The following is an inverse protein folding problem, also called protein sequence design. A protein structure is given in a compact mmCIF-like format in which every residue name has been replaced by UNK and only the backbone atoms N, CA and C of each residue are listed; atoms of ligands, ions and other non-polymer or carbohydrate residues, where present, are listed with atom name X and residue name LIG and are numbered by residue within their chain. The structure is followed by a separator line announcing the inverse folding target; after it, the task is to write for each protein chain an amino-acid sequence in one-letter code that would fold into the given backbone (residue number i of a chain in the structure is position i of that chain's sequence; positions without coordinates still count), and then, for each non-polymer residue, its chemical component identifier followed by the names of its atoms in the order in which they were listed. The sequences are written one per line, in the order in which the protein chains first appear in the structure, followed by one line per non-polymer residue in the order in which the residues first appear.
data_IF_020239360767
#
_entry.id   IF_020239360767
#
_cell.length_a   1.000
_cell.length_b   1.000
_cell.length_c   1.000
_cell.angle_alpha   90.00
_cell.angle_beta   90.00
_cell.angle_gamma   90.00
#
_symmetry.space_group_name_H-M   'P 1'
#
loop_
_entity.id
_entity.type
_entity.pdbx_description
1 polymer ?
#
# COMPACT_ATOMS: atom_id res chain seq x y z
N UNK A 1 -0.02 24.56 -72.18
CA UNK A 1 -0.62 24.01 -73.19
C UNK A 1 -1.41 22.98 -72.02
N UNK A 2 -2.66 22.60 -71.81
CA UNK A 2 -3.93 21.97 -70.74
C UNK A 2 -3.84 20.77 -71.51
N UNK A 3 -3.99 19.72 -70.78
CA UNK A 3 -3.90 17.95 -71.06
C UNK A 3 -4.27 16.85 -69.75
N UNK A 4 -5.61 16.52 -69.99
CA UNK A 4 -5.82 15.14 -69.54
C UNK A 4 -6.27 14.77 -68.04
N UNK A 5 -6.68 15.01 -67.46
CA UNK A 5 -7.95 14.30 -66.39
C UNK A 5 -8.50 13.43 -66.91
N UNK A 6 -7.78 12.18 -66.91
CA UNK A 6 -8.92 11.33 -67.07
C UNK A 6 -8.25 9.70 -66.34
N UNK A 7 -9.03 9.33 -65.08
CA UNK A 7 -9.15 8.16 -64.42
C UNK A 7 -8.14 7.01 -64.48
N UNK A 8 -7.62 6.50 -63.30
CA UNK A 8 -7.35 5.31 -62.99
C UNK A 8 -7.90 5.10 -61.87
N UNK A 9 -9.34 4.02 -61.48
CA UNK A 9 -9.18 3.41 -60.13
C UNK A 9 -8.16 2.46 -59.78
N UNK A 10 -8.71 2.37 -58.53
CA UNK A 10 -7.89 0.97 -57.78
C UNK A 10 -6.54 0.47 -57.61
N UNK A 11 -6.13 0.51 -56.65
CA UNK A 11 -5.78 -0.60 -55.43
C UNK A 11 -5.44 -0.38 -54.27
N UNK A 12 -6.44 -1.29 -53.29
CA UNK A 12 -6.67 -1.39 -51.95
C UNK A 12 -5.46 -2.13 -52.17
N UNK A 13 -4.37 -1.78 -50.62
CA UNK A 13 -3.48 -2.43 -50.32
C UNK A 13 -3.11 -2.00 -48.94
N UNK A 14 -4.14 -3.00 -48.12
CA UNK A 14 -3.73 -3.12 -46.72
C UNK A 14 -2.54 -2.93 -46.37
N UNK A 15 -2.02 -2.66 -45.58
CA UNK A 15 -0.85 -2.09 -44.68
C UNK A 15 -1.36 -1.93 -43.26
N UNK A 16 -1.06 -3.19 -42.24
CA UNK A 16 -1.82 -3.50 -40.75
C UNK A 16 -1.06 -1.92 -40.40
N UNK A 17 -1.41 -1.41 -39.16
CA UNK A 17 -1.00 -0.22 -38.39
C UNK A 17 -0.46 -1.99 -37.60
N UNK A 18 0.79 -1.75 -37.65
CA UNK A 18 1.84 -2.38 -36.16
C UNK A 18 1.82 -1.71 -35.37
N UNK A 19 0.93 -1.01 -34.25
CA UNK A 19 0.98 -0.10 -33.09
C UNK A 19 1.87 -1.43 -32.05
N UNK A 20 2.16 -1.25 -31.14
CA UNK A 20 2.58 -1.90 -30.13
C UNK A 20 1.50 -2.60 -29.60
N UNK A 21 1.55 -4.18 -29.62
CA UNK A 21 0.18 -4.84 -29.19
C UNK A 21 0.90 -4.49 -27.67
N UNK A 22 -0.08 -3.67 -27.10
CA UNK A 22 0.10 -3.87 -25.73
C UNK A 22 -0.47 -5.41 -24.97
N UNK A 23 0.27 -5.99 -24.74
CA UNK A 23 0.04 -7.57 -24.16
C UNK A 23 -1.15 -7.41 -23.27
N UNK A 24 -2.16 -7.86 -23.58
CA UNK A 24 -3.32 -7.63 -22.36
C UNK A 24 -3.03 -8.50 -21.59
N UNK A 25 -2.39 -8.42 -20.49
CA UNK A 25 -2.39 -8.45 -19.13
C UNK A 25 -3.04 -9.32 -18.68
N UNK A 26 -3.47 -11.06 -18.93
CA UNK A 26 -4.00 -11.77 -18.50
C UNK A 26 -4.89 -11.67 -17.55
N UNK A 27 -6.22 -11.17 -16.76
CA UNK A 27 -6.22 -11.17 -15.47
C UNK A 27 -6.38 -12.08 -14.60
N UNK A 28 -5.72 -12.01 -13.65
CA UNK A 28 -5.08 -13.47 -12.66
C UNK A 28 -6.64 -13.82 -12.66
N UNK A 29 -6.34 -15.60 -12.45
CA UNK A 29 -7.41 -16.28 -12.25
C UNK A 29 -7.79 -15.97 -11.09
N UNK A 30 -9.12 -16.70 -10.99
CA UNK A 30 -10.06 -16.12 -9.60
C UNK A 30 -9.28 -16.76 -8.44
N UNK A 31 -8.53 -17.67 -8.26
CA UNK A 31 -7.84 -18.02 -6.91
C UNK A 31 -6.70 -17.62 -7.00
N UNK A 32 -5.56 -17.53 -7.86
CA UNK A 32 -4.85 -16.18 -7.76
C UNK A 32 -5.15 -14.70 -7.17
N UNK A 33 -6.47 -13.94 -7.53
CA UNK A 33 -6.87 -13.01 -7.02
C UNK A 33 -7.19 -13.06 -5.38
N UNK A 34 -8.37 -13.59 -5.24
CA UNK A 34 -8.60 -14.14 -3.83
C UNK A 34 -7.05 -14.47 -3.05
N UNK A 35 -5.97 -15.33 -3.35
CA UNK A 35 -4.70 -15.16 -2.41
C UNK A 35 -3.99 -14.18 -2.35
N UNK A 36 -3.81 -12.68 -3.33
CA UNK A 36 -3.74 -11.82 -3.48
C UNK A 36 -4.55 -10.87 -2.51
N UNK A 37 -5.71 -10.54 -3.06
CA UNK A 37 -6.22 -10.18 -1.73
C UNK A 37 -6.44 -10.26 -0.04
N UNK A 38 -6.08 -11.65 -0.36
CA UNK A 38 -5.56 -12.27 1.35
C UNK A 38 -4.76 -11.80 1.91
N UNK A 39 -3.39 -11.31 1.13
CA UNK A 39 -2.22 -10.90 1.47
C UNK A 39 -2.04 -9.58 1.43
N UNK A 40 -2.77 -8.16 0.61
CA UNK A 40 -3.08 -7.23 0.65
C UNK A 40 -3.90 -7.08 2.06
N UNK A 41 -4.92 -7.72 2.37
CA UNK A 41 -5.45 -7.45 4.34
C UNK A 41 -4.69 -7.87 5.21
N UNK A 42 -3.64 -9.04 5.12
CA UNK A 42 -2.65 -9.13 6.22
C UNK A 42 -2.37 -8.11 6.10
N UNK A 43 -1.15 -7.23 5.09
CA UNK A 43 -0.26 -6.55 5.03
C UNK A 43 -1.10 -4.76 5.51
N UNK A 44 -2.28 -4.77 5.24
CA UNK A 44 -3.27 -3.58 5.94
C UNK A 44 -4.02 -3.72 6.76
N UNK A 45 -3.45 -4.82 7.76
CA UNK A 45 -4.01 -5.23 9.09
C UNK A 45 -2.64 -4.77 9.68
N UNK A 46 -1.66 -5.18 9.11
CA UNK A 46 0.14 -5.49 10.24
C UNK A 46 0.01 -3.80 9.73
N UNK A 47 0.16 -3.13 8.50
CA UNK A 47 0.82 -1.35 8.64
C UNK A 47 -0.44 -0.80 9.53
N UNK A 48 -1.79 -1.16 10.18
CA UNK A 48 -2.27 0.16 10.76
C UNK A 48 -2.13 -0.64 12.30
N UNK A 49 -1.57 -2.07 12.63
CA UNK A 49 -1.25 -2.19 14.10
C UNK A 49 -0.03 -1.98 14.25
N UNK A 50 1.03 -1.62 13.21
CA UNK A 50 2.37 -0.93 13.23
C UNK A 50 2.21 0.17 13.88
N UNK A 51 1.06 1.21 13.25
CA UNK A 51 0.95 2.87 13.08
C UNK A 51 0.47 2.79 14.59
N UNK A 52 -0.36 2.07 15.03
CA UNK A 52 -1.06 2.30 16.15
C UNK A 52 -0.47 2.49 17.13
N UNK A 53 0.65 1.09 17.39
CA UNK A 53 1.81 0.44 18.03
C UNK A 53 2.66 2.19 18.41
N UNK A 54 3.27 2.37 17.39
CA UNK A 54 3.76 3.44 17.36
C UNK A 54 3.83 4.75 17.92
N UNK A 55 2.21 5.32 17.64
CA UNK A 55 1.66 6.10 17.84
C UNK A 55 1.80 5.64 19.62
N UNK A 56 0.82 4.62 20.17
CA UNK A 56 0.67 5.05 21.58
C UNK A 56 2.23 4.70 22.37
N UNK A 57 3.09 3.52 21.88
CA UNK A 57 4.43 4.02 22.25
C UNK A 57 4.95 5.67 22.21
N UNK A 58 4.78 6.50 21.62
CA UNK A 58 5.50 7.37 21.47
C UNK A 58 4.35 8.51 22.51
N UNK A 59 3.29 8.22 22.64
CA UNK A 59 2.06 9.07 23.42
C UNK A 59 3.00 8.78 25.14
N UNK A 60 3.32 7.53 25.47
CA UNK A 60 3.53 7.18 26.78
C UNK A 60 4.82 7.80 27.05
N UNK A 61 5.85 7.49 26.23
CA UNK A 61 7.40 8.23 25.96
C UNK A 61 7.84 9.17 26.06
N UNK A 62 6.31 10.51 25.38
CA UNK A 62 5.96 11.79 25.73
C UNK A 62 5.41 12.20 27.09
N UNK A 63 5.22 10.82 27.87
CA UNK A 63 4.23 11.37 29.41
C UNK A 63 2.62 12.08 28.70
N UNK A 64 2.35 11.51 27.71
CA UNK A 64 0.69 12.09 27.64
C UNK A 64 -0.23 11.30 28.28
N UNK A 65 0.48 9.96 27.88
CA UNK A 65 -0.23 8.53 28.06
C UNK A 65 0.28 7.57 29.82
N UNK A 66 -0.74 7.57 30.32
CA UNK A 66 -0.11 6.15 31.33
C UNK A 66 0.20 5.31 30.59
N UNK A 67 1.00 3.78 30.72
CA UNK A 67 1.04 2.66 29.68
C UNK A 67 0.14 2.05 29.76
N UNK A 68 -1.06 2.01 30.27
CA UNK A 68 -2.22 1.35 30.92
C UNK A 68 -3.54 2.00 30.21
N UNK A 69 -3.49 2.98 29.75
CA UNK A 69 -4.03 3.88 28.97
C UNK A 69 -3.47 3.90 27.48
N UNK A 70 -2.62 3.60 27.28
CA UNK A 70 -2.20 3.72 25.77
C UNK A 70 -2.59 2.31 25.49
N UNK A 71 -2.52 1.43 26.03
CA UNK A 71 -2.85 -0.40 26.07
C UNK A 71 -3.66 -0.39 25.42
N UNK A 72 -4.97 0.23 26.77
CA UNK A 72 -6.34 0.30 26.44
C UNK A 72 -6.96 0.90 25.37
N UNK A 73 -6.10 2.33 24.98
CA UNK A 73 -6.78 3.19 23.89
C UNK A 73 -6.34 2.07 22.22
N UNK A 74 -5.06 1.51 22.04
CA UNK A 74 -4.78 0.78 20.95
C UNK A 74 -5.90 -0.34 21.22
N UNK A 75 -6.09 -1.09 21.97
CA UNK A 75 -6.59 -2.36 21.95
C UNK A 75 -8.05 -2.04 21.08
N UNK A 76 -9.02 -1.00 21.96
CA UNK A 76 -9.63 -0.26 21.48
C UNK A 76 -10.14 0.14 19.81
N UNK A 77 -9.17 0.94 19.40
CA UNK A 77 -8.95 1.25 17.63
C UNK A 77 -8.90 0.32 16.76
N UNK A 78 -8.31 -1.33 17.37
CA UNK A 78 -7.98 -1.94 16.68
C UNK A 78 -8.99 -2.78 16.89
N UNK A 79 -9.81 -3.11 17.60
CA UNK A 79 -11.36 -3.76 17.68
C UNK A 79 -12.57 -3.18 16.81
N UNK A 80 -12.30 -1.77 16.62
CA UNK A 80 -13.19 -0.97 16.08
C UNK A 80 -12.88 -1.05 14.81
N UNK A 81 -11.90 -1.90 14.35
CA UNK A 81 -11.40 -2.22 12.95
C UNK A 81 -11.69 -3.90 12.60
N UNK A 82 -12.16 -4.34 13.68
CA UNK A 82 -12.24 -5.62 13.65
C UNK A 82 -10.68 -6.80 13.68
N UNK A 83 -10.15 -6.21 14.15
CA UNK A 83 -8.40 -6.81 14.12
C UNK A 83 -8.61 -7.31 15.57
N UNK A 84 -7.92 -8.51 16.00
CA UNK A 84 -7.50 -8.56 17.69
C UNK A 84 -6.26 -8.23 17.87
N UNK A 85 -6.48 -7.39 18.92
CA UNK A 85 -5.34 -6.28 19.77
C UNK A 85 -4.33 -7.83 19.72
N UNK A 86 -4.44 -9.00 19.77
CA UNK A 86 -3.09 -10.07 20.17
C UNK A 86 -2.09 -9.65 18.31
N UNK A 87 -2.48 -9.08 17.73
CA UNK A 87 -1.82 -8.60 16.25
C UNK A 87 -0.94 -7.91 17.03
N UNK A 88 -1.03 -6.83 18.04
CA UNK A 88 0.32 -6.04 18.64
C UNK A 88 1.53 -6.85 18.92
N UNK A 89 1.43 -7.81 19.45
CA UNK A 89 2.34 -8.87 19.88
C UNK A 89 3.29 -10.15 18.89
N UNK A 90 2.79 -9.46 17.93
CA UNK A 90 3.21 -9.94 16.44
C UNK A 90 4.93 -9.30 16.00
N UNK A 91 6.09 -10.41 16.27
CA UNK A 91 7.35 -9.88 16.01
C UNK A 91 7.69 -8.67 15.19
N UNK A 92 6.89 -9.02 13.92
CA UNK A 92 7.24 -8.03 12.69
C UNK A 92 6.56 -6.57 13.20
N UNK A 93 5.27 -6.27 13.85
CA UNK A 93 4.60 -5.29 13.69
C UNK A 93 5.08 -4.50 15.05
N UNK A 94 5.82 -4.81 15.93
CA UNK A 94 6.83 -4.48 16.82
C UNK A 94 8.34 -4.08 16.37
N UNK A 95 8.86 -4.74 15.46
CA UNK A 95 9.74 -4.55 14.80
C UNK A 95 9.56 -3.36 13.64
N UNK A 96 8.24 -2.78 12.67
CA UNK A 96 7.94 -1.69 11.93
C UNK A 96 7.30 -0.96 12.88
N UNK A 97 6.87 -1.16 14.11
CA UNK A 97 6.54 0.07 14.95
C UNK A 97 7.81 0.78 15.33
N UNK A 98 9.08 0.27 15.85
CA UNK A 98 10.19 0.68 16.63
C UNK A 98 10.86 1.83 15.41
N UNK A 99 10.53 1.15 13.61
CA UNK A 99 11.38 1.25 12.75
C UNK A 99 10.91 2.93 12.61
N UNK A 100 9.45 2.86 12.80
CA UNK A 100 8.70 4.12 13.14
C UNK A 100 8.73 5.19 13.67
N UNK A 101 9.40 4.85 15.11
CA UNK A 101 9.88 6.06 16.26
C UNK A 101 10.66 7.20 15.36
N UNK A 102 11.58 7.35 15.03
CA UNK A 102 11.76 8.24 14.63
C UNK A 102 11.42 9.37 13.49
N UNK A 103 9.92 8.80 12.91
CA UNK A 103 9.42 9.19 11.99
C UNK A 103 8.42 10.01 12.31
N UNK A 104 8.24 9.82 14.02
CA UNK A 104 7.17 10.25 14.78
C UNK A 104 7.22 11.85 15.31
N UNK A 105 6.37 13.20 14.71
CA UNK A 105 6.95 14.61 15.38
C UNK A 105 6.32 14.33 16.77
N UNK A 106 7.17 15.42 17.77
CA UNK A 106 6.12 15.43 18.72
C UNK A 106 4.75 15.74 18.96
N UNK A 107 3.81 15.74 18.07
CA UNK A 107 2.42 15.46 18.12
C UNK A 107 2.81 13.83 18.49
N UNK A 108 3.52 13.00 18.09
CA UNK A 108 3.31 11.04 18.02
C UNK A 108 2.92 11.04 16.81
N UNK A 109 2.48 12.05 15.45
CA UNK A 109 2.45 12.19 14.42
C UNK A 109 2.95 11.53 12.94
N UNK A 110 2.63 11.02 12.02
CA UNK A 110 3.58 10.30 10.94
C UNK A 110 3.71 11.14 10.01
N UNK A 111 4.35 12.38 10.43
CA UNK A 111 4.51 13.30 9.35
C UNK A 111 5.92 13.83 8.77
N UNK A 112 6.76 12.47 9.06
CA UNK A 112 8.20 12.57 8.42
C UNK A 112 8.24 11.54 7.84
N UNK A 113 7.58 10.61 7.26
CA UNK A 113 7.95 9.55 6.76
C UNK A 113 8.06 9.62 5.35
N UNK A 114 9.08 9.65 4.54
CA UNK A 114 9.11 9.52 3.25
C UNK A 114 8.74 8.00 2.55
N UNK A 115 8.45 9.10 1.39
CA UNK A 115 8.46 7.62 0.21
C UNK A 115 9.61 6.25 0.40
N UNK A 116 10.82 6.79 0.28
CA UNK A 116 11.50 5.49 0.60
C UNK A 116 11.38 4.64 1.99
N UNK A 117 11.37 5.05 2.71
CA UNK A 117 11.21 4.46 3.87
C UNK A 117 9.84 3.59 4.49
N UNK A 118 8.65 4.26 3.65
CA UNK A 118 7.57 3.48 3.18
C UNK A 118 7.77 2.49 2.44
N UNK A 119 7.92 2.88 1.67
CA UNK A 119 8.24 1.41 0.57
C UNK A 119 9.41 0.30 1.52
N UNK A 120 10.35 1.11 2.38
CA UNK A 120 10.92 -0.42 2.69
C UNK A 120 10.19 -1.09 4.07
N UNK A 121 9.24 -0.44 4.49
CA UNK A 121 8.16 -1.20 6.10
C UNK A 121 7.27 -2.29 4.63
N UNK A 122 6.68 -1.60 3.68
CA UNK A 122 6.32 -2.85 3.22
C UNK A 122 6.55 -3.43 2.61
N UNK A 123 7.58 -3.49 2.10
CA UNK A 123 8.77 -4.76 1.40
C UNK A 123 9.03 -5.80 3.01
N UNK A 124 9.58 -5.05 3.43
CA UNK A 124 9.89 -5.85 4.68
C UNK A 124 9.43 -6.38 5.66
N UNK A 125 8.51 -5.86 6.29
CA UNK A 125 7.78 -6.01 7.66
C UNK A 125 6.06 -6.09 7.30
N UNK A 126 5.93 -5.33 6.03
CA UNK A 126 4.40 -5.21 6.34
C UNK A 126 3.30 -6.14 5.05
#
# INVERSE_FOLDING_TARGET
MPGSWRTRLLMVALLVTIGPTWSQEQAPDPATSRRVARLELARSIRAFATATLAHGECQVARGRLKRRQADQAMAIALQELGVSPAVLANPQVRKAAAMLENQLDEACQLTGLDAAAADKLVREEL
#
